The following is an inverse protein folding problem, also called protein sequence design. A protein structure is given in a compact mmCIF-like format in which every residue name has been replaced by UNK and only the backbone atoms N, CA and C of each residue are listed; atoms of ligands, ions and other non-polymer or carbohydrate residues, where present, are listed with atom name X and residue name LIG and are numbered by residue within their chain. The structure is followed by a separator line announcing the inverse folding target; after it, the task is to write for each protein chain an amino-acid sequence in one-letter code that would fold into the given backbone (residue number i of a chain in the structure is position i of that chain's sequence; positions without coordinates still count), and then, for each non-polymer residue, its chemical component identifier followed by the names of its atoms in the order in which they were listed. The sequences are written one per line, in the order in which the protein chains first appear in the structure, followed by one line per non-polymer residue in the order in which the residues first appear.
data_IF_057674441031
#
_entry.id   IF_057674441031
#
_cell.length_a   1.000
_cell.length_b   1.000
_cell.length_c   1.000
_cell.angle_alpha   90.00
_cell.angle_beta   90.00
_cell.angle_gamma   90.00
#
_symmetry.space_group_name_H-M   'P 1'
#
loop_
_entity.id
_entity.type
_entity.pdbx_description
1 polymer ?
#
# COMPACT_ATOMS: atom_id res chain seq x y z
N UNK A 1 -0.05 -13.33 -2.01
CA UNK A 1 -0.69 -12.78 -0.51
C UNK A 1 -1.92 -13.89 -1.04
N UNK A 2 -1.84 -15.38 -0.24
CA UNK A 2 -2.60 -15.88 -1.41
C UNK A 2 -3.31 -16.53 -0.63
N UNK A 3 -4.34 -16.41 0.08
CA UNK A 3 -5.61 -17.29 0.51
C UNK A 3 -4.51 -17.57 2.20
N UNK A 4 -3.90 -18.39 2.42
CA UNK A 4 -3.04 -18.49 3.76
C UNK A 4 -2.94 -17.39 5.20
N UNK A 5 -2.84 -16.60 4.34
CA UNK A 5 -2.20 -15.25 5.26
C UNK A 5 -3.43 -14.19 5.86
N UNK A 6 -5.11 -14.82 4.80
CA UNK A 6 -5.60 -14.35 5.30
C UNK A 6 -6.70 -14.84 6.35
N UNK A 7 -6.74 -16.55 5.73
CA UNK A 7 -6.90 -17.71 7.16
C UNK A 7 -6.31 -17.13 8.73
N UNK A 8 -5.32 -16.64 8.09
CA UNK A 8 -4.32 -16.25 9.46
C UNK A 8 -4.57 -15.35 10.16
N UNK A 9 -4.64 -14.03 9.61
CA UNK A 9 -5.55 -12.73 9.56
C UNK A 9 -6.86 -12.85 10.38
N UNK A 10 -7.75 -13.85 9.71
CA UNK A 10 -8.67 -14.10 10.22
C UNK A 10 -8.89 -14.83 11.57
N UNK A 11 -8.18 -16.10 12.00
CA UNK A 11 -7.77 -16.74 12.88
C UNK A 11 -7.13 -15.64 14.32
N UNK A 12 -6.22 -14.73 13.75
CA UNK A 12 -5.72 -13.78 15.23
C UNK A 12 -7.58 -12.90 15.35
N UNK A 13 -7.86 -12.36 14.17
CA UNK A 13 -8.85 -11.64 14.71
C UNK A 13 -10.17 -12.02 15.42
N UNK A 14 -10.65 -13.22 15.76
CA UNK A 14 -11.54 -13.72 15.92
C UNK A 14 -10.53 -14.56 17.63
N UNK A 15 -9.47 -14.80 17.48
CA UNK A 15 -8.67 -14.72 19.02
C UNK A 15 -8.74 -13.18 19.69
N UNK A 16 -8.15 -12.60 18.78
CA UNK A 16 -8.34 -11.14 19.66
C UNK A 16 -9.91 -10.46 20.10
N UNK A 17 -10.69 -10.77 19.47
CA UNK A 17 -12.13 -10.42 19.57
C UNK A 17 -12.26 -11.32 20.59
N UNK A 18 -12.12 -12.43 20.97
CA UNK A 18 -12.46 -13.41 22.27
C UNK A 18 -11.87 -13.03 23.35
N UNK A 19 -10.39 -12.78 23.00
CA UNK A 19 -10.10 -11.86 23.95
C UNK A 19 -10.06 -10.67 24.66
N UNK A 20 -10.62 -9.50 24.36
CA UNK A 20 -11.48 -8.72 24.28
C UNK A 20 -12.96 -8.71 25.17
N UNK A 21 -13.57 -9.84 24.28
CA UNK A 21 -14.59 -10.20 25.29
C UNK A 21 -14.46 -10.29 26.64
N UNK A 22 -13.52 -11.38 26.92
CA UNK A 22 -13.01 -11.95 27.99
C UNK A 22 -12.24 -10.55 29.11
N UNK A 23 -12.18 -9.20 28.59
CA UNK A 23 -11.71 -7.85 28.92
C UNK A 23 -10.37 -8.17 29.13
N UNK A 24 -9.10 -9.11 28.30
CA UNK A 24 -7.78 -8.67 27.84
C UNK A 24 -7.60 -7.23 27.55
N UNK A 25 -6.47 -6.80 28.01
CA UNK A 25 -5.87 -5.58 27.49
C UNK A 25 -4.59 -5.68 26.78
N UNK A 26 -4.19 -4.76 25.86
CA UNK A 26 -3.19 -4.82 25.87
C UNK A 26 -2.03 -3.79 26.47
N UNK A 27 -0.70 -5.11 25.88
CA UNK A 27 0.30 -4.34 27.05
C UNK A 27 1.75 -4.98 26.50
N UNK A 28 2.79 -4.37 26.57
CA UNK A 28 4.04 -4.79 25.83
C UNK A 28 4.69 -6.29 26.66
N UNK A 29 4.06 -6.74 27.79
CA UNK A 29 4.71 -7.61 28.50
C UNK A 29 3.80 -8.15 28.90
N UNK A 30 3.56 -10.07 28.60
CA UNK A 30 1.81 -10.57 28.76
C UNK A 30 2.21 -10.78 30.35
N UNK A 31 1.02 -10.63 30.79
CA UNK A 31 0.43 -10.61 32.54
C UNK A 31 -0.70 -11.16 32.48
N UNK A 32 -0.68 -12.87 32.68
CA UNK A 32 -2.17 -13.46 33.20
C UNK A 32 -2.79 -13.05 33.91
N UNK A 33 -2.16 -12.86 35.33
CA UNK A 33 -2.90 -12.41 36.58
C UNK A 33 -3.83 -11.00 35.74
N UNK A 34 -2.92 -9.92 35.48
CA UNK A 34 -3.87 -8.83 34.77
C UNK A 34 -4.58 -9.07 33.62
N UNK A 35 -4.51 -10.36 32.96
CA UNK A 35 -5.32 -10.49 31.49
C UNK A 35 -4.65 -9.72 30.36
N UNK A 36 -3.30 -9.73 30.17
CA UNK A 36 -3.01 -8.72 29.71
C UNK A 36 -1.98 -9.23 28.16
N UNK A 37 -1.94 -9.29 26.92
CA UNK A 37 -1.45 -9.55 26.24
C UNK A 37 -0.60 -9.16 25.24
N UNK A 38 0.53 -8.87 24.59
CA UNK A 38 1.67 -8.25 23.82
C UNK A 38 0.86 -8.54 22.11
N UNK A 39 0.28 -10.02 22.41
CA UNK A 39 -0.08 -10.15 20.81
C UNK A 39 -1.94 -9.86 20.40
N UNK A 40 -2.06 -8.84 21.24
CA UNK A 40 -3.46 -8.35 21.50
C UNK A 40 -3.43 -7.05 20.57
N UNK A 41 -2.47 -6.99 19.24
CA UNK A 41 -2.25 -5.75 18.51
C UNK A 41 -2.64 -6.51 16.75
N UNK A 42 -3.22 -5.44 15.93
CA UNK A 42 -3.14 -5.66 14.55
C UNK A 42 -2.76 -7.11 14.01
N UNK A 43 -3.19 -8.37 13.03
CA UNK A 43 -2.28 -9.01 12.62
C UNK A 43 -1.05 -8.18 11.73
N UNK A 44 -0.97 -7.29 11.26
CA UNK A 44 -0.13 -6.70 10.14
C UNK A 44 1.51 -6.09 10.95
N UNK A 45 1.02 -5.97 12.70
CA UNK A 45 1.98 -5.96 13.49
C UNK A 45 2.81 -6.80 14.16
N UNK A 46 2.05 -8.03 14.45
CA UNK A 46 2.22 -9.22 14.94
C UNK A 46 4.00 -9.17 14.19
N UNK A 47 4.82 -10.13 15.30
CA UNK A 47 6.40 -10.37 14.66
C UNK A 47 6.03 -11.72 13.93
N UNK A 48 6.83 -11.19 12.65
CA UNK A 48 7.46 -12.95 11.45
C UNK A 48 7.42 -13.96 12.01
N UNK A 49 8.22 -14.17 13.40
CA UNK A 49 8.28 -15.38 13.43
C UNK A 49 6.99 -15.68 14.03
N UNK A 50 5.99 -15.15 14.27
CA UNK A 50 4.86 -15.80 15.09
C UNK A 50 3.93 -15.93 14.05
N UNK A 51 3.99 -14.88 12.90
CA UNK A 51 2.91 -14.77 11.46
C UNK A 51 3.53 -16.06 10.46
N UNK A 52 5.08 -16.50 10.55
CA UNK A 52 5.43 -17.70 10.09
C UNK A 52 5.06 -18.94 10.53
N UNK A 53 5.02 -19.07 11.97
CA UNK A 53 4.37 -19.79 12.41
C UNK A 53 2.80 -20.27 11.80
N UNK A 54 2.35 -19.68 12.33
CA UNK A 54 0.52 -19.46 11.92
C UNK A 54 0.52 -19.63 10.46
N UNK A 55 1.13 -19.28 9.37
CA UNK A 55 1.08 -19.37 8.22
C UNK A 55 1.44 -20.88 7.91
N UNK A 56 2.81 -21.41 8.58
CA UNK A 56 3.07 -23.20 8.55
C UNK A 56 1.90 -23.89 8.99
N UNK A 57 1.33 -23.65 9.69
CA UNK A 57 0.22 -24.54 10.77
C UNK A 57 -1.52 -24.30 9.60
N UNK A 58 -1.21 -23.10 9.04
CA UNK A 58 -2.30 -23.19 8.09
C UNK A 58 -1.97 -23.85 7.22
N UNK A 59 -0.89 -23.74 6.34
CA UNK A 59 -0.37 -24.58 5.17
C UNK A 59 -0.47 -26.03 5.35
N UNK A 60 -0.17 -26.70 6.42
CA UNK A 60 -0.68 -27.62 6.96
C UNK A 60 -2.02 -28.27 6.80
N UNK A 61 -2.83 -27.26 7.47
CA UNK A 61 -4.05 -27.68 7.50
C UNK A 61 -5.07 -27.25 6.19
N UNK A 62 -4.66 -26.69 5.26
CA UNK A 62 -4.97 -26.27 3.88
C UNK A 62 -4.34 -27.59 2.98
N UNK A 63 -2.99 -28.36 3.12
CA UNK A 63 -3.04 -29.60 2.36
C UNK A 63 -3.76 -30.91 2.77
N UNK A 64 -4.26 -30.76 3.89
CA UNK A 64 -5.17 -31.94 4.03
C UNK A 64 -7.11 -31.82 3.93
N UNK A 65 -6.98 -30.15 4.03
CA UNK A 65 -8.39 -30.09 3.00
C UNK A 65 -8.14 -30.61 1.84
N UNK A 66 -7.01 -30.41 1.07
CA UNK A 66 -6.88 -31.05 -0.13
C UNK A 66 -7.07 -32.25 -0.55
N UNK A 67 -6.06 -32.90 0.12
CA UNK A 67 -6.29 -33.86 0.15
C UNK A 67 -7.15 -35.16 0.38
N UNK A 68 -8.31 -34.46 1.17
CA UNK A 68 -9.79 -35.14 1.42
C UNK A 68 -10.62 -34.52 0.03
N UNK A 69 -9.51 -34.03 -0.45
CA UNK A 69 -10.14 -33.40 -1.67
C UNK A 69 -11.49 -32.34 -1.93
N UNK A 70 -11.57 -31.07 -0.87
CA UNK A 70 -11.95 -29.86 -0.74
C UNK A 70 -11.24 -29.22 -1.99
N UNK A 71 -12.12 -28.74 -3.06
CA UNK A 71 -10.84 -27.30 -3.39
C UNK A 71 -11.54 -25.92 -3.02
N UNK A 72 -10.13 -25.42 -2.32
CA UNK A 72 -10.37 -24.41 -2.05
C UNK A 72 -10.32 -22.97 -3.32
N UNK A 73 -10.87 -22.30 -3.24
CA UNK A 73 -11.39 -21.40 -4.52
C UNK A 73 -10.81 -20.16 -3.79
N UNK A 74 -9.83 -19.20 -4.49
CA UNK A 74 -10.10 -18.18 -3.82
C UNK A 74 -11.18 -17.25 -4.16
N UNK A 75 -12.06 -16.69 -3.12
CA UNK A 75 -13.53 -16.18 -3.89
C UNK A 75 -12.66 -15.24 -4.78
N UNK A 76 -13.53 -15.25 -6.25
CA UNK A 76 -13.13 -14.00 -7.02
C UNK A 76 -13.04 -12.92 -6.32
N UNK A 77 -11.99 -12.58 -5.95
CA UNK A 77 -11.32 -10.85 -5.64
C UNK A 77 -11.03 -10.06 -7.21
N UNK A 78 -11.83 -10.27 -7.89
CA UNK A 78 -12.29 -8.51 -8.18
C UNK A 78 -11.65 -7.57 -7.03
N UNK A 79 -10.08 -7.52 -6.94
CA UNK A 79 -9.84 -6.06 -6.14
C UNK A 79 -10.68 -5.67 -5.85
N UNK A 80 -11.94 -5.25 -4.58
CA UNK A 80 -12.30 -4.50 -4.81
C UNK A 80 -11.77 -2.98 -4.70
N UNK A 81 -11.91 -2.49 -5.28
CA UNK A 81 -11.13 -0.80 -5.42
C UNK A 81 -11.21 -0.05 -4.62
N UNK A 82 -11.76 -0.61 -3.30
CA UNK A 82 -12.22 0.28 -2.26
C UNK A 82 -11.26 1.01 -1.08
N UNK A 83 -10.53 0.05 -1.05
CA UNK A 83 -9.11 0.83 -0.05
C UNK A 83 -8.67 1.51 -0.21
N UNK A 84 -8.47 2.00 -2.02
CA UNK A 84 -7.22 2.79 -2.35
C UNK A 84 -7.64 4.28 -1.98
N UNK A 85 -8.81 4.90 -1.27
CA UNK A 85 -9.03 5.86 -0.76
C UNK A 85 -9.64 5.99 0.57
N UNK A 86 -8.36 6.87 1.22
CA UNK A 86 -8.10 7.52 2.54
C UNK A 86 -6.78 6.81 2.92
N UNK A 87 -5.39 6.92 2.59
CA UNK A 87 -4.60 7.45 3.23
C UNK A 87 -4.41 9.08 2.70
N UNK A 88 -4.69 10.14 3.57
CA UNK A 88 -4.27 11.38 3.00
C UNK A 88 -2.98 11.69 2.94
N UNK A 89 -1.76 10.91 2.34
CA UNK A 89 -0.88 11.71 1.97
C UNK A 89 -1.22 12.15 0.61
N UNK A 90 -1.61 13.73 1.65
CA UNK A 90 -1.94 15.15 0.04
C UNK A 90 -0.63 14.79 -0.44
N UNK A 91 -0.18 14.45 -1.87
CA UNK A 91 0.60 14.53 -2.79
C UNK A 91 1.59 15.69 -2.27
N UNK A 92 2.51 15.97 -1.47
CA UNK A 92 3.14 17.55 -2.13
C UNK A 92 3.84 17.98 -3.44
N UNK A 93 3.40 18.88 -3.68
CA UNK A 93 3.84 19.62 -5.23
C UNK A 93 5.02 20.27 -4.73
N UNK A 94 6.42 20.18 -5.23
CA UNK A 94 7.04 20.90 -5.06
C UNK A 94 7.75 21.31 -6.62
N UNK A 95 7.69 22.79 -6.51
CA UNK A 95 7.91 23.67 -7.74
C UNK A 95 8.37 24.81 -7.58
N UNK A 96 9.64 25.01 -8.42
CA UNK A 96 10.66 26.61 -8.27
C UNK A 96 9.66 27.68 -8.31
N UNK A 97 10.28 28.67 -7.90
CA UNK A 97 9.53 30.36 -7.94
C UNK A 97 8.99 30.19 -9.13
N UNK A 98 7.89 30.79 -9.31
CA UNK A 98 7.45 31.62 -10.70
C UNK A 98 8.29 32.67 -11.32
N UNK A 99 9.31 33.16 -11.16
CA UNK A 99 10.31 34.27 -11.25
C UNK A 99 11.60 33.49 -12.27
N UNK A 100 11.76 31.88 -12.05
CA UNK A 100 12.57 30.63 -12.98
C UNK A 100 11.56 30.59 -14.46
N UNK A 101 10.74 30.49 -14.19
CA UNK A 101 9.99 30.09 -15.64
C UNK A 101 10.74 30.48 -16.91
N UNK A 102 10.82 29.27 -17.52
CA UNK A 102 11.57 29.44 -19.04
C UNK A 102 10.92 29.47 -20.15
N UNK A 103 11.27 30.57 -20.59
CA UNK A 103 10.79 30.89 -21.77
C UNK A 103 10.82 30.44 -23.71
N UNK A 104 11.87 30.31 -23.24
CA UNK A 104 12.88 29.73 -24.89
C UNK A 104 14.52 29.12 -23.97
N UNK A 105 15.25 28.67 -24.73
CA UNK A 105 16.03 27.58 -24.90
C UNK A 105 16.13 26.00 -24.58
N UNK A 106 17.14 25.49 -23.93
CA UNK A 106 17.23 23.87 -23.55
C UNK A 106 17.32 23.76 -22.59
N UNK A 107 16.41 22.97 -21.91
CA UNK A 107 16.60 23.28 -19.85
C UNK A 107 16.75 21.45 -19.80
N UNK A 108 17.39 21.16 -18.80
CA UNK A 108 17.76 19.94 -18.33
C UNK A 108 17.91 19.98 -16.58
N UNK A 109 17.39 18.82 -16.01
CA UNK A 109 17.27 18.82 -14.68
C UNK A 109 17.73 18.01 -14.24
N UNK A 110 18.22 17.29 -13.01
CA UNK A 110 18.12 16.03 -12.67
C UNK A 110 17.28 15.46 -11.00
N UNK A 111 16.72 14.18 -10.88
CA UNK A 111 16.29 13.96 -10.22
C UNK A 111 16.90 12.32 -9.44
N UNK A 112 16.60 12.56 -8.22
CA UNK A 112 17.72 11.17 -7.68
C UNK A 112 15.92 10.84 -6.92
N UNK A 113 15.91 9.51 -7.10
CA UNK A 113 15.05 8.89 -6.12
C UNK A 113 15.34 8.07 -5.35
N UNK A 114 15.43 8.23 -3.89
CA UNK A 114 16.43 7.79 -2.71
C UNK A 114 14.82 6.61 -2.21
N UNK A 115 13.94 6.88 -2.32
CA UNK A 115 13.31 6.12 -1.91
C UNK A 115 12.23 5.67 -3.29
N UNK A 116 11.91 4.10 -3.32
CA UNK A 116 11.09 3.37 -4.11
C UNK A 116 9.54 3.78 -3.61
N UNK A 117 8.91 4.27 -4.33
CA UNK A 117 6.80 4.48 -4.41
C UNK A 117 6.47 5.44 -5.12
N UNK A 118 5.46 6.31 -5.05
CA UNK A 118 4.90 6.93 -6.06
C UNK A 118 5.16 8.46 -6.21
N UNK A 119 6.25 8.74 -6.91
CA UNK A 119 7.09 9.76 -7.39
C UNK A 119 6.50 10.41 -8.77
N UNK A 120 5.70 11.98 -9.04
CA UNK A 120 5.81 12.17 -10.25
C UNK A 120 6.94 13.67 -10.67
N UNK A 121 7.59 13.65 -11.33
CA UNK A 121 8.37 14.36 -11.93
C UNK A 121 7.88 14.87 -13.17
N UNK A 122 8.69 16.12 -13.57
CA UNK A 122 8.47 16.90 -14.83
C UNK A 122 8.32 18.26 -14.84
N UNK A 123 7.82 18.39 -15.80
CA UNK A 123 7.36 20.36 -16.18
C UNK A 123 5.97 20.80 -15.84
N UNK A 124 5.97 21.91 -15.35
CA UNK A 124 4.86 22.27 -14.92
C UNK A 124 4.64 23.70 -15.52
N UNK A 125 3.20 24.70 -15.49
CA UNK A 125 3.15 25.84 -16.21
C UNK A 125 3.11 26.69 -14.70
N UNK A 126 3.43 27.77 -15.05
CA UNK A 126 3.29 28.36 -13.41
C UNK A 126 1.99 28.81 -12.97
N UNK A 127 0.83 28.81 -13.68
CA UNK A 127 -0.13 28.65 -13.44
C UNK A 127 -0.79 27.41 -12.63
N UNK A 128 -0.29 26.47 -12.38
CA UNK A 128 -1.08 25.23 -12.00
C UNK A 128 -1.32 25.46 -10.33
N UNK A 129 -2.32 24.95 -9.79
CA UNK A 129 -3.07 25.52 -9.01
C UNK A 129 -3.18 24.36 -7.97
N UNK A 130 -2.33 24.08 -6.79
CA UNK A 130 -2.12 23.52 -5.50
C UNK A 130 -3.12 22.35 -5.10
N UNK A 131 -4.34 22.60 -5.72
CA UNK A 131 -5.75 21.65 -5.04
C UNK A 131 -5.81 20.67 -6.23
N UNK A 132 -5.07 20.83 -7.53
CA UNK A 132 -5.35 19.57 -8.67
C UNK A 132 -3.93 18.59 -8.45
N UNK A 133 -4.41 17.65 -8.93
CA UNK A 133 -3.36 16.74 -8.92
C UNK A 133 -2.80 17.01 -10.14
N UNK A 134 -1.36 16.19 -10.12
CA UNK A 134 -0.50 16.84 -10.94
C UNK A 134 -0.42 15.84 -12.44
N UNK A 135 -0.98 16.45 -13.35
CA UNK A 135 -0.94 15.56 -14.72
C UNK A 135 -2.89 15.36 -14.66
N UNK A 136 -3.42 15.85 -14.07
CA UNK A 136 -4.99 16.01 -13.77
C UNK A 136 -5.30 16.55 -15.17
N UNK A 137 -4.42 17.80 -15.80
CA UNK A 137 -4.62 19.15 -16.41
C UNK A 137 -3.65 19.08 -17.12
N UNK A 138 -4.03 20.23 -18.60
CA UNK A 138 -3.54 20.27 -19.56
C UNK A 138 -2.00 21.14 -19.27
N UNK A 139 -2.11 21.14 -17.70
CA UNK A 139 -0.57 22.19 -17.26
C UNK A 139 0.52 21.51 -16.67
N UNK A 140 0.08 20.57 -16.67
CA UNK A 140 1.70 19.56 -15.61
C UNK A 140 1.74 18.59 -16.87
N UNK A 141 3.25 18.23 -17.40
CA UNK A 141 3.81 17.34 -18.37
C UNK A 141 4.97 16.92 -17.36
N UNK A 142 4.03 15.59 -16.62
CA UNK A 142 4.49 14.46 -15.73
C UNK A 142 5.22 13.14 -15.63
N UNK A 143 6.21 12.74 -15.55
CA UNK A 143 6.23 10.99 -15.95
C UNK A 143 5.95 10.64 -14.25
N UNK A 144 5.21 9.49 -14.22
CA UNK A 144 5.20 8.69 -13.23
C UNK A 144 5.86 7.67 -13.05
N UNK A 145 7.13 7.29 -12.19
CA UNK A 145 8.44 6.06 -12.52
C UNK A 145 7.84 4.70 -11.34
N UNK A 146 6.35 4.61 -10.87
CA UNK A 146 6.27 3.86 -10.12
C UNK A 146 5.25 2.70 -10.78
N UNK A 147 4.46 3.41 -12.35
CA UNK A 147 3.37 2.46 -12.83
C UNK A 147 4.06 2.80 -13.91
N UNK A 148 4.86 1.83 -14.95
CA UNK A 148 5.48 1.58 -15.96
C UNK A 148 4.35 2.48 -16.70
N UNK A 149 5.80 4.08 -17.18
CA UNK A 149 5.89 4.33 -18.66
C UNK A 149 3.94 5.12 -18.67
N UNK A 150 3.86 5.48 -17.78
CA UNK A 150 2.53 6.60 -17.82
C UNK A 150 2.90 8.13 -18.07
N UNK A 151 3.15 8.54 -19.25
CA UNK A 151 2.97 10.18 -19.08
C UNK A 151 1.62 10.46 -18.80
N UNK A 152 1.57 11.71 -17.85
CA UNK A 152 -0.03 11.95 -17.16
C UNK A 152 -0.29 13.84 -18.05
N UNK A 153 -0.06 13.12 -19.44
CA UNK A 153 -0.95 14.50 -20.08
C UNK A 153 -1.89 13.61 -20.94
N UNK A 154 -2.81 14.34 -21.19
CA UNK A 154 -4.04 14.02 -21.75
C UNK A 154 -3.57 13.71 -23.32
N UNK A 155 -3.96 12.51 -23.56
CA UNK A 155 -3.47 11.82 -25.02
C UNK A 155 -2.25 11.52 -25.64
N UNK A 156 -1.52 11.36 -24.56
CA UNK A 156 0.24 10.47 -25.19
C UNK A 156 0.29 8.99 -24.61
N UNK A 157 0.37 8.16 -25.52
CA UNK A 157 0.77 6.46 -25.19
C UNK A 157 1.95 6.37 -24.49
N UNK A 158 2.06 5.17 -23.33
CA UNK A 158 2.90 4.79 -22.75
C UNK A 158 4.25 4.97 -23.49
N UNK A 159 5.20 5.76 -23.13
CA UNK A 159 6.72 5.47 -23.03
C UNK A 159 7.47 5.10 -22.04
N UNK A 160 8.38 3.70 -22.61
CA UNK A 160 9.51 3.07 -21.56
C UNK A 160 10.13 2.30 -21.84
N UNK A 161 11.66 2.22 -21.70
CA UNK A 161 12.25 0.61 -21.77
C UNK A 161 12.12 -0.67 -21.84
N UNK A 162 12.35 -1.10 -23.26
CA UNK A 162 11.95 -2.76 -23.28
C UNK A 162 13.20 -3.10 -22.69
#
# INVERSE_FOLDING_TARGET
TTLVDRLAENGHNVWARDRVAQGWSYSAVQDIPARRNPRLVPYRLLDEATKRSNRDSLCQAVRTLLGYGYNIEPPDQEPSQVDSQSRGDRARIFRAEKSYAVQSGRWYFEFEAVTTGEMRVGWARPELRPDVELGADDLAYVFNGHRVGTSLAPGFRPWGFS
#
